data_IF_257081370996
#
_entry.id   IF_257081370996
#
_cell.length_a   1.000
_cell.length_b   1.000
_cell.length_c   1.000
_cell.angle_alpha   90.00
_cell.angle_beta   90.00
_cell.angle_gamma   90.00
#
_symmetry.space_group_name_H-M   'P 1'
#
loop_
_entity.id
_entity.type
_entity.pdbx_description
1 polymer ?
#
# COMPACT_ATOMS: atom_id res chain seq x y z
N UNK A 1 18.47 9.62 -4.11
CA UNK A 1 17.17 9.14 -3.99
C UNK A 1 16.17 9.96 -4.53
N UNK A 2 15.12 9.36 -5.32
CA UNK A 2 13.94 10.30 -6.33
C UNK A 2 13.11 11.03 -5.41
N UNK A 3 13.34 12.34 -5.41
CA UNK A 3 12.12 12.81 -4.50
C UNK A 3 10.78 13.43 -5.20
N UNK A 4 9.97 12.36 -4.41
CA UNK A 4 8.52 12.21 -5.10
C UNK A 4 7.84 13.80 -4.65
N UNK A 5 7.18 14.07 -5.46
CA UNK A 5 5.93 15.04 -5.30
C UNK A 5 4.75 14.74 -4.90
N UNK A 6 4.59 14.93 -3.59
CA UNK A 6 3.18 14.22 -2.93
C UNK A 6 2.20 15.07 -2.45
N UNK A 7 0.46 15.64 -3.01
CA UNK A 7 -0.43 15.72 -3.12
C UNK A 7 -0.68 15.81 -1.12
N UNK A 8 -1.15 16.91 -0.70
CA UNK A 8 -1.22 17.27 0.90
C UNK A 8 -2.66 17.54 1.21
N UNK A 9 -2.90 17.60 0.07
CA UNK A 9 -4.70 18.09 0.14
C UNK A 9 -5.36 16.49 -0.04
N UNK A 10 -6.55 16.56 0.67
CA UNK A 10 -7.55 14.98 0.47
C UNK A 10 -8.00 15.30 -1.22
N UNK A 11 -7.28 14.73 -1.84
CA UNK A 11 -7.93 14.85 -3.68
C UNK A 11 -8.38 13.09 -3.42
N UNK A 12 -8.75 12.32 -2.65
CA UNK A 12 -9.60 11.00 -3.13
C UNK A 12 -10.85 10.81 -3.40
N UNK A 13 -11.48 9.87 -4.16
CA UNK A 13 -12.82 10.07 -4.60
C UNK A 13 -13.83 9.61 -3.66
N UNK A 14 -12.93 9.62 -2.87
CA UNK A 14 -14.12 8.88 -1.45
C UNK A 14 -14.27 10.22 -0.29
N UNK A 15 -15.09 10.14 0.55
CA UNK A 15 -14.88 10.76 1.73
C UNK A 15 -13.71 10.64 2.65
N UNK A 16 -13.28 11.59 3.45
CA UNK A 16 -12.56 11.23 4.65
C UNK A 16 -13.35 10.91 5.71
N UNK A 17 -12.53 9.64 5.97
CA UNK A 17 -12.87 9.31 7.78
C UNK A 17 -12.58 9.70 9.24
N UNK A 18 -13.69 10.30 9.75
CA UNK A 18 -13.65 10.85 11.18
C UNK A 18 -12.63 9.66 12.09
N UNK A 19 -12.98 8.35 11.39
CA UNK A 19 -12.50 7.55 12.42
C UNK A 19 -11.05 7.00 12.51
N UNK A 20 -10.12 7.65 11.10
CA UNK A 20 -8.89 6.97 11.42
C UNK A 20 -8.31 8.27 10.67
N UNK A 21 -7.09 7.52 11.15
CA UNK A 21 -6.06 9.10 10.65
C UNK A 21 -5.19 8.68 9.44
N UNK A 22 -5.05 9.83 8.69
CA UNK A 22 -4.80 9.58 7.74
C UNK A 22 -3.20 10.04 7.51
N UNK A 23 -1.93 9.79 6.58
CA UNK A 23 -0.86 10.25 6.11
C UNK A 23 -0.47 9.63 5.09
N UNK A 24 0.97 10.50 4.12
CA UNK A 24 1.66 9.92 3.35
C UNK A 24 2.76 9.26 3.87
N UNK A 25 2.86 8.62 3.13
CA UNK A 25 4.47 7.32 2.92
C UNK A 25 5.14 7.37 2.09
N UNK A 26 6.31 6.90 1.60
CA UNK A 26 7.40 6.38 1.14
C UNK A 26 8.16 5.60 1.07
N UNK A 27 8.42 4.37 0.86
CA UNK A 27 9.34 3.17 0.90
C UNK A 27 9.61 2.92 -0.39
N UNK A 28 10.56 2.06 -0.75
CA UNK A 28 11.50 1.64 -2.18
C UNK A 28 11.55 -0.07 -2.12
N UNK A 29 11.36 -0.09 -3.28
CA UNK A 29 11.42 -2.00 -3.73
C UNK A 29 12.81 -1.81 -3.72
N UNK A 30 12.47 -3.47 -3.99
CA UNK A 30 14.48 -3.87 -4.35
C UNK A 30 15.13 -3.19 -5.27
N UNK A 31 14.70 -2.80 -6.69
CA UNK A 31 14.46 -2.38 -7.73
C UNK A 31 15.08 -0.79 -7.72
N UNK A 32 14.84 0.04 -6.34
CA UNK A 32 15.19 1.48 -6.52
C UNK A 32 14.15 1.77 -6.31
N UNK A 33 13.54 1.80 -6.82
CA UNK A 33 11.93 2.83 -7.63
C UNK A 33 10.95 3.17 -5.76
N UNK A 34 10.48 4.26 -6.30
CA UNK A 34 10.29 4.52 -4.67
C UNK A 34 8.59 5.07 -4.90
N UNK A 35 8.27 4.26 -3.93
CA UNK A 35 6.71 4.13 -4.01
C UNK A 35 5.77 5.16 -3.56
N UNK A 36 4.55 5.83 -3.55
CA UNK A 36 3.75 6.71 -2.52
C UNK A 36 2.85 5.94 -2.17
N UNK A 37 2.18 6.27 -0.96
CA UNK A 37 1.30 5.31 -0.32
C UNK A 37 0.31 5.87 0.41
N UNK A 38 -0.78 6.30 0.65
CA UNK A 38 -1.73 6.57 1.57
C UNK A 38 -1.61 5.46 2.75
N UNK A 39 -1.48 5.90 4.33
CA UNK A 39 -1.60 5.35 5.42
C UNK A 39 -2.46 5.62 6.17
N UNK A 40 -3.76 4.58 6.42
CA UNK A 40 -4.77 4.87 7.64
C UNK A 40 -4.48 3.85 8.84
N UNK A 41 -4.71 4.41 9.75
CA UNK A 41 -4.54 3.81 11.21
C UNK A 41 -6.00 4.68 11.74
N UNK A 42 -6.06 3.43 12.28
CA UNK A 42 -7.68 3.76 13.42
C UNK A 42 -7.36 4.85 14.61
N UNK A 43 -7.92 6.00 15.00
CA UNK A 43 -7.99 6.52 16.35
C UNK A 43 -8.10 5.88 17.27
N UNK A 44 -7.46 6.16 18.38
CA UNK A 44 -7.43 5.39 19.68
C UNK A 44 -6.99 3.84 19.51
N UNK A 45 -6.50 3.39 18.41
CA UNK A 45 -5.90 1.80 18.52
C UNK A 45 -4.89 1.66 19.70
N UNK A 46 -4.83 0.96 20.22
CA UNK A 46 -3.92 0.12 21.53
C UNK A 46 -3.24 -1.22 21.03
N UNK A 47 -1.87 -0.71 21.32
CA UNK A 47 -1.01 -1.94 20.87
C UNK A 47 -0.58 -2.25 19.76
N UNK A 48 -0.09 -3.27 19.02
CA UNK A 48 0.41 -3.67 17.47
C UNK A 48 -1.04 -4.16 17.30
N UNK A 49 -1.31 -3.40 15.83
CA UNK A 49 -2.30 -4.15 15.03
C UNK A 49 -1.92 -5.04 13.46
N UNK A 50 -2.98 -5.85 13.68
CA UNK A 50 -2.69 -6.52 12.27
C UNK A 50 -2.76 -5.38 11.29
N UNK A 51 -2.25 -5.48 10.09
CA UNK A 51 -1.98 -4.66 8.63
C UNK A 51 -2.39 -5.44 7.77
N UNK A 52 -2.90 -4.25 6.44
CA UNK A 52 -3.12 -4.65 5.29
C UNK A 52 -2.42 -4.08 4.28
N UNK A 53 -1.76 -4.38 2.93
CA UNK A 53 -1.83 -3.75 1.88
C UNK A 53 -2.11 -3.80 0.72
N UNK A 54 -3.35 -2.78 0.73
CA UNK A 54 -4.25 -2.85 -0.52
C UNK A 54 -3.37 -2.08 -2.10
N UNK A 55 -3.48 -2.52 -3.36
CA UNK A 55 -3.62 -2.17 -4.33
C UNK A 55 -4.19 -2.74 -6.01
N UNK A 56 -4.58 -1.85 -7.19
CA UNK A 56 -4.77 -2.21 -8.04
C UNK A 56 -6.48 -1.16 -7.88
N UNK A 57 -7.14 -1.70 -9.41
CA UNK A 57 -7.01 -2.17 -10.69
C UNK A 57 -5.51 -1.81 -11.05
N UNK A 58 -5.65 -2.62 -12.42
CA UNK A 58 -4.78 -1.98 -13.84
C UNK A 58 -5.51 -0.53 -13.91
N UNK A 59 -4.16 0.49 -13.93
CA UNK A 59 -4.73 1.29 -14.25
C UNK A 59 -5.29 3.15 -13.23
N UNK A 60 -5.99 1.94 -12.27
CA UNK A 60 -6.34 3.11 -11.21
C UNK A 60 -5.20 3.89 -10.18
N UNK A 61 -5.39 4.44 -9.23
CA UNK A 61 -4.50 5.20 -7.97
C UNK A 61 -4.79 4.90 -7.38
N UNK A 62 -4.42 5.08 -5.92
CA UNK A 62 -4.16 4.85 -4.46
C UNK A 62 -5.44 5.94 -3.90
N UNK A 63 -5.61 7.06 -4.68
CA UNK A 63 -6.80 7.62 -4.69
C UNK A 63 -8.30 7.19 -4.60
N UNK A 64 -8.31 6.14 -5.55
CA UNK A 64 -9.36 5.27 -5.80
C UNK A 64 -10.17 4.43 -5.26
N UNK A 65 -10.30 3.26 -5.84
CA UNK A 65 -10.85 1.57 -5.11
C UNK A 65 -9.53 1.31 -3.65
N UNK A 66 -8.18 1.31 -4.21
CA UNK A 66 -7.83 0.79 -3.20
C UNK A 66 -7.65 1.83 -2.30
N UNK A 67 -7.75 2.66 -2.03
CA UNK A 67 -7.46 4.13 -0.88
C UNK A 67 -8.92 3.39 -0.13
N UNK A 68 -10.29 3.62 -1.08
CA UNK A 68 -11.66 3.33 -0.31
C UNK A 68 -11.16 1.85 0.92
N UNK A 69 -10.73 0.55 -0.07
CA UNK A 69 -10.13 -0.53 0.68
C UNK A 69 -9.51 -0.38 2.19
N UNK A 70 -8.44 0.52 1.44
CA UNK A 70 -7.34 0.61 2.91
C UNK A 70 -8.71 1.43 4.21
N UNK A 71 -9.06 2.48 3.49
CA UNK A 71 -9.65 2.89 4.59
C UNK A 71 -10.82 2.56 5.61
N UNK A 72 -11.80 1.52 4.96
CA UNK A 72 -12.55 0.65 5.42
C UNK A 72 -12.56 -0.32 6.28
N UNK A 73 -11.36 -1.08 6.18
CA UNK A 73 -10.33 -1.83 6.51
C UNK A 73 -9.90 -1.03 7.40
N UNK A 74 -9.44 0.03 8.03
CA UNK A 74 -8.99 0.58 9.33
C UNK A 74 -10.05 1.11 10.06
N UNK A 75 -10.92 1.24 9.43
CA UNK A 75 -12.10 1.54 10.34
C UNK A 75 -12.97 0.61 10.71
N UNK A 76 -12.21 -0.78 10.67
CA UNK A 76 -12.25 -2.17 10.99
C UNK A 76 -11.33 -2.22 12.05
N UNK A 77 -10.41 -1.39 12.26
CA UNK A 77 -9.28 -1.91 13.48
C UNK A 77 -7.94 -2.43 12.45
N UNK A 78 -7.72 -2.15 11.58
CA UNK A 78 -6.31 -2.41 10.96
C UNK A 78 -5.53 -1.40 10.48
N UNK A 79 -4.20 -1.31 10.61
CA UNK A 79 -3.19 -0.79 10.07
C UNK A 79 -2.85 -0.93 8.67
N UNK A 80 -3.49 0.21 7.66
CA UNK A 80 -3.51 -0.41 6.06
C UNK A 80 -2.75 0.64 5.37
N UNK A 81 -2.50 -0.11 4.46
CA UNK A 81 -1.77 1.30 3.07
C UNK A 81 -2.07 1.30 1.84
N UNK A 82 -2.55 2.10 1.33
CA UNK A 82 -3.14 1.81 0.00
C UNK A 82 -1.79 2.59 -1.23
N UNK A 83 -1.23 1.66 -1.96
CA UNK A 83 -0.13 2.63 -2.87
C UNK A 83 -0.14 2.00 -4.09
N UNK A 84 0.45 3.11 -4.88
CA UNK A 84 1.00 3.52 -6.56
C UNK A 84 1.68 2.16 -6.32
N UNK A 85 1.48 1.72 -7.52
CA UNK A 85 2.68 0.48 -8.13
C UNK A 85 3.71 1.09 -8.66
N UNK A 86 4.56 0.89 -8.95
CA UNK A 86 5.75 1.19 -9.61
C UNK A 86 5.28 1.53 -10.99
N UNK A 87 5.63 2.98 -11.48
CA UNK A 87 5.55 3.67 -12.90
C UNK A 87 3.93 4.19 -12.93
N UNK A 88 3.33 4.23 -12.06
CA UNK A 88 1.83 4.56 -11.84
C UNK A 88 1.92 5.78 -10.84
N UNK A 89 0.63 6.76 -10.75
CA UNK A 89 0.43 7.45 -9.98
C UNK A 89 1.40 8.13 -9.10
N UNK A 90 1.34 8.50 -8.49
CA UNK A 90 3.33 9.28 -7.21
C UNK A 90 3.52 8.69 -7.34
N UNK A 91 4.11 7.20 -7.54
CA UNK A 91 5.07 7.05 -7.51
C UNK A 91 6.20 6.64 -8.53
N UNK A 92 7.58 6.44 -8.23
CA UNK A 92 8.32 6.90 -9.54
C UNK A 92 8.69 5.46 -10.08
N UNK A 93 9.60 5.84 -11.22
CA UNK A 93 9.65 4.94 -12.31
C UNK A 93 9.53 5.45 -13.89
N UNK A 94 10.17 5.24 -14.45
CA UNK A 94 10.29 5.14 -15.78
C UNK A 94 10.71 4.40 -16.76
N UNK A 95 9.88 3.92 -18.20
CA UNK A 95 8.98 4.82 -18.42
C UNK A 95 7.39 4.64 -17.45
N UNK A 96 6.35 5.55 -17.59
CA UNK A 96 5.17 5.77 -16.92
C UNK A 96 4.08 4.58 -17.55
N UNK A 97 3.24 4.54 -16.92
CA UNK A 97 2.19 3.36 -17.40
C UNK A 97 2.69 2.16 -17.87
N UNK A 98 3.34 1.46 -17.14
CA UNK A 98 4.09 0.15 -17.35
C UNK A 98 3.50 -0.79 -16.25
N UNK A 99 3.12 -1.81 -16.61
CA UNK A 99 2.86 -3.05 -15.57
C UNK A 99 3.81 -4.16 -15.85
N UNK A 100 4.20 -4.23 -14.71
CA UNK A 100 5.36 -5.45 -14.95
C UNK A 100 4.97 -6.50 -13.50
N UNK A 101 4.13 -7.83 -13.99
CA UNK A 101 3.93 -8.61 -13.01
C UNK A 101 5.26 -9.05 -11.80
N UNK A 102 6.33 -8.94 -12.45
CA UNK A 102 7.75 -9.41 -11.50
C UNK A 102 8.42 -8.31 -10.80
N UNK A 103 7.85 -7.03 -10.97
CA UNK A 103 8.29 -5.32 -10.70
C UNK A 103 7.10 -5.64 -9.44
N UNK A 104 5.44 -5.63 -9.75
CA UNK A 104 4.20 -5.26 -8.99
C UNK A 104 4.33 -6.23 -8.44
N UNK A 105 4.84 -7.64 -8.96
CA UNK A 105 5.13 -8.29 -7.10
C UNK A 105 5.95 -7.90 -5.90
N UNK A 106 7.09 -7.27 -6.56
CA UNK A 106 7.96 -7.09 -5.50
C UNK A 106 7.08 -5.51 -4.93
N UNK A 107 6.44 -4.74 -5.54
CA UNK A 107 6.26 -3.60 -4.98
C UNK A 107 4.83 -4.33 -4.11
N UNK A 108 4.46 -5.30 -3.87
CA UNK A 108 3.88 -6.05 -2.96
C UNK A 108 4.81 -5.89 -1.20
N UNK A 109 5.45 -7.02 -2.29
CA UNK A 109 6.53 -7.40 -0.97
C UNK A 109 7.72 -6.26 -0.34
N UNK A 110 7.52 -5.24 -0.84
CA UNK A 110 8.04 -4.14 -0.15
C UNK A 110 6.85 -3.01 0.65
N UNK A 111 6.07 -3.22 0.09
CA UNK A 111 4.40 -2.75 1.10
C UNK A 111 4.71 -3.41 2.52
N UNK A 112 4.75 -5.06 2.65
CA UNK A 112 4.56 -5.96 3.07
C UNK A 112 6.21 -5.61 4.68
N UNK A 113 7.37 -5.39 3.90
CA UNK A 113 8.53 -5.22 4.62
C UNK A 113 8.26 -3.48 4.92
N UNK A 114 7.86 -2.80 4.60
CA UNK A 114 7.22 -0.85 4.92
C UNK A 114 6.26 -1.31 6.22
N UNK A 115 5.07 -2.40 6.54
CA UNK A 115 4.57 -2.35 7.15
C UNK A 115 5.02 -3.13 8.62
N UNK A 116 5.53 -3.98 7.95
CA UNK A 116 6.43 -4.85 9.22
C UNK A 116 7.49 -4.35 10.26
N UNK A 117 7.97 -3.28 9.94
CA UNK A 117 9.14 -2.35 10.73
C UNK A 117 8.22 -1.19 11.10
N UNK A 118 6.98 -0.85 10.82
CA UNK A 118 6.03 -0.08 11.75
C UNK A 118 5.53 -0.43 13.12
N UNK A 119 5.82 0.43 14.00
CA UNK A 119 6.15 0.39 15.48
C UNK A 119 4.96 -0.23 15.98
N UNK A 120 3.44 0.52 15.31
CA UNK A 120 2.09 -0.40 15.56
C UNK A 120 1.86 -1.08 15.27
N UNK A 121 2.48 -1.79 14.31
CA UNK A 121 2.05 -3.23 13.60
C UNK A 121 2.67 -4.58 13.94
N UNK A 122 1.88 -5.41 14.01
CA UNK A 122 2.14 -6.92 14.44
C UNK A 122 2.90 -7.45 13.10
N UNK A 123 4.09 -7.35 13.06
CA UNK A 123 4.51 -8.22 11.80
C UNK A 123 4.20 -9.63 11.48
N UNK A 124 3.29 -10.01 12.84
CA UNK A 124 3.09 -11.96 12.67
C UNK A 124 1.33 -11.91 11.70
N UNK A 125 0.88 -10.79 11.47
CA UNK A 125 -0.43 -10.66 11.15
C UNK A 125 -0.68 -9.74 10.20
N UNK A 126 -0.04 -9.40 8.52
CA UNK A 126 0.21 -8.65 7.51
C UNK A 126 -0.61 -9.36 6.74
N UNK A 127 -1.90 -8.83 5.65
CA UNK A 127 -2.22 -9.60 4.77
C UNK A 127 -2.04 -8.55 3.53
N UNK A 128 -2.44 -9.04 2.60
CA UNK A 128 -2.73 -8.25 1.49
C UNK A 128 -4.04 -8.32 0.63
N UNK A 129 -4.39 -6.89 -0.20
CA UNK A 129 -5.36 -6.84 -0.77
C UNK A 129 -5.11 -6.69 -2.04
N UNK A 130 -5.60 -7.37 -3.07
CA UNK A 130 -4.72 -7.13 -4.91
C UNK A 130 -6.27 -7.06 -5.11
N UNK A 131 -6.81 -5.91 -6.22
CA UNK A 131 -7.79 -5.76 -6.79
C UNK A 131 -7.99 -6.41 -8.29
N UNK A 132 -8.64 -6.91 -8.48
CA UNK A 132 -8.85 -7.50 -10.14
C UNK A 132 -7.54 -7.86 -11.07
N UNK A 133 -6.85 -7.69 -11.74
CA UNK A 133 -5.64 -8.28 -11.94
C UNK A 133 -4.37 -8.37 -10.90
N UNK A 134 -4.44 -7.20 -10.40
CA UNK A 134 -3.37 -7.38 -8.93
C UNK A 134 -4.26 -8.35 -7.66
N UNK A 135 -4.69 -9.39 -7.87
CA UNK A 135 -5.10 -10.03 -7.28
C UNK A 135 -3.97 -11.35 -7.43
N UNK A 136 -3.39 -11.74 -8.68
CA UNK A 136 -2.46 -12.23 -9.13
C UNK A 136 -1.77 -11.86 -8.56
N UNK A 137 -0.95 -10.45 -8.24
CA UNK A 137 0.06 -10.57 -7.68
C UNK A 137 0.27 -10.60 -6.61
N UNK A 138 -0.93 -10.20 -6.07
CA UNK A 138 -1.17 -10.56 -4.42
C UNK A 138 -0.84 -11.76 -4.06
N UNK A 139 -1.20 -12.99 -4.52
CA UNK A 139 -1.08 -14.51 -4.56
C UNK A 139 0.62 -14.73 -4.99
N UNK A 140 1.18 -14.09 -5.78
CA UNK A 140 2.89 -14.65 -5.69
C UNK A 140 3.54 -14.08 -4.66
N UNK A 141 3.33 -13.00 -4.50
CA UNK A 141 3.11 -12.09 -3.39
C UNK A 141 3.74 -12.72 -1.87
N UNK A 142 2.60 -13.55 -1.77
CA UNK A 142 2.69 -14.48 -0.77
C UNK A 142 3.44 -15.53 -0.65
N UNK A 143 3.81 -16.22 -1.64
CA UNK A 143 4.73 -17.50 -1.85
C UNK A 143 6.31 -16.70 -1.69
N UNK A 144 6.57 -15.63 -2.14
CA UNK A 144 7.62 -15.20 -1.92
C UNK A 144 8.05 -14.67 -0.61
N UNK A 145 7.18 -14.53 0.05
CA UNK A 145 7.37 -13.86 1.69
C UNK A 145 7.03 -15.17 2.56
N UNK A 146 6.34 -16.39 1.98
CA UNK A 146 6.46 -17.72 2.70
C UNK A 146 7.51 -18.40 2.89
N UNK A 147 8.27 -17.95 1.74
CA UNK A 147 9.72 -18.75 1.63
C UNK A 147 11.13 -18.13 2.51
N UNK A 148 10.66 -17.24 2.58
CA UNK A 148 11.47 -16.26 4.16
C UNK A 148 11.75 -16.76 5.27
N UNK A 149 10.25 -17.41 5.70
CA UNK A 149 9.97 -18.18 6.83
C UNK A 149 11.13 -18.97 7.39
#
# INVERSE_FOLDING_TARGET
MEQLKLTQEWDKVFPKSDKVEHSKATFRNRYGITLAADMYVPKNAEGKLPAIAVSGPFGAVKEQSSGLYAQKMAELGFFTIAFDPSYTGESGGTPRYVASPDINTEDFCAAVDFLSVQENVDPERIGIIGICGWGGMAVRSEEHTSELQ
#
